data_IF_676125413054
#
_entry.id   IF_676125413054
#
_cell.length_a   1.000
_cell.length_b   1.000
_cell.length_c   1.000
_cell.angle_alpha   90.00
_cell.angle_beta   90.00
_cell.angle_gamma   90.00
#
_symmetry.space_group_name_H-M   'P 1'
#
loop_
_entity.id
_entity.type
_entity.pdbx_description
1 polymer ?
#
# COMPACT_ATOMS: atom_id res chain seq x y z
N UNK A 1 28.24 24.16 23.60
CA UNK A 1 27.36 23.10 23.66
C UNK A 1 25.88 23.43 23.30
N UNK A 2 25.42 22.87 22.13
CA UNK A 2 24.26 23.19 21.75
C UNK A 2 23.21 22.31 21.93
N UNK A 3 22.22 22.67 23.18
CA UNK A 3 20.85 22.44 23.27
C UNK A 3 19.79 21.76 23.00
N UNK A 4 20.12 21.18 21.95
CA UNK A 4 18.69 20.49 21.51
C UNK A 4 17.42 20.38 22.46
N UNK A 5 16.85 21.18 22.43
CA UNK A 5 15.48 21.29 23.01
C UNK A 5 14.68 20.27 22.34
N UNK A 6 14.66 19.16 22.51
CA UNK A 6 13.22 18.15 21.85
C UNK A 6 11.95 18.65 22.46
N UNK A 7 11.34 19.66 21.72
CA UNK A 7 10.06 19.50 21.93
C UNK A 7 9.37 18.47 21.47
N UNK A 8 8.64 17.25 22.36
CA UNK A 8 8.02 16.10 22.19
C UNK A 8 6.68 16.96 22.49
N UNK A 9 5.86 16.96 21.35
CA UNK A 9 4.54 17.26 21.90
C UNK A 9 3.87 16.21 22.43
N UNK A 10 3.18 17.28 23.80
CA UNK A 10 2.55 15.98 24.82
C UNK A 10 1.54 15.73 23.63
N UNK A 11 1.46 14.20 24.03
CA UNK A 11 0.06 13.49 22.98
C UNK A 11 -0.95 13.63 23.93
N UNK A 12 -2.11 14.49 23.68
CA UNK A 12 -3.45 14.55 23.90
C UNK A 12 -3.82 12.91 24.56
N UNK A 13 -4.19 12.23 25.25
CA UNK A 13 -4.84 11.03 24.94
C UNK A 13 -6.82 11.60 24.53
N UNK A 14 -6.03 10.38 23.40
CA UNK A 14 -7.09 10.26 22.53
C UNK A 14 -8.56 10.37 23.49
N UNK A 15 -9.53 10.89 23.25
CA UNK A 15 -11.15 10.74 23.93
C UNK A 15 -11.55 9.69 22.67
N UNK A 16 -11.96 8.36 23.66
CA UNK A 16 -12.13 6.90 22.91
C UNK A 16 -11.22 6.25 21.83
N UNK A 17 -10.60 5.68 21.48
CA UNK A 17 -9.88 5.40 20.66
C UNK A 17 -10.42 4.27 19.79
N UNK A 18 -11.33 4.47 18.77
CA UNK A 18 -11.90 3.89 17.92
C UNK A 18 -11.16 2.54 17.17
N UNK A 19 -10.90 1.72 18.03
CA UNK A 19 -10.02 0.14 17.82
C UNK A 19 -11.18 -0.19 16.75
N UNK A 20 -10.60 -0.13 15.03
CA UNK A 20 -11.72 -1.02 14.15
C UNK A 20 -11.06 -2.46 13.85
N UNK A 21 -11.73 -3.05 14.32
CA UNK A 21 -11.38 -4.76 14.31
C UNK A 21 -11.06 -4.90 12.39
N UNK A 22 -10.02 -5.53 11.87
CA UNK A 22 -9.44 -6.06 10.73
C UNK A 22 -9.30 -7.43 10.98
N UNK A 23 -8.94 -8.02 9.63
CA UNK A 23 -8.02 -9.57 9.13
C UNK A 23 -7.72 -9.03 8.22
N UNK A 24 -6.11 -9.26 7.85
CA UNK A 24 -5.51 -9.83 6.81
C UNK A 24 -5.80 -11.64 6.29
N UNK A 25 -5.70 -11.05 4.47
CA UNK A 25 -5.71 -12.50 4.33
C UNK A 25 -4.13 -13.03 3.71
N UNK A 26 -3.25 -14.05 4.45
CA UNK A 26 -2.54 -14.44 3.64
C UNK A 26 -2.28 -15.82 2.98
N UNK A 27 -3.03 -15.49 1.43
CA UNK A 27 -3.14 -17.12 0.99
C UNK A 27 -1.85 -17.73 0.27
N UNK A 28 -0.69 -17.65 0.30
CA UNK A 28 0.64 -17.80 -0.23
C UNK A 28 0.47 -18.93 -1.58
N UNK A 29 -0.42 -17.87 -2.35
CA UNK A 29 -0.55 -18.92 -4.19
C UNK A 29 0.94 -19.23 -4.76
N UNK A 30 1.21 -19.86 -5.70
CA UNK A 30 1.69 -19.60 -6.41
C UNK A 30 1.56 -18.98 -7.63
N UNK A 31 2.69 -17.98 -7.59
CA UNK A 31 2.59 -16.83 -8.66
C UNK A 31 2.71 -17.52 -10.24
N UNK A 32 3.69 -18.62 -10.58
CA UNK A 32 3.67 -19.14 -11.57
C UNK A 32 2.51 -19.96 -12.06
N UNK A 33 1.52 -20.54 -11.25
CA UNK A 33 0.92 -21.77 -11.70
C UNK A 33 -0.76 -20.82 -11.32
N UNK A 34 -0.63 -19.55 -10.98
CA UNK A 34 -1.69 -18.37 -10.67
C UNK A 34 -2.16 -18.87 -11.98
N UNK A 35 -1.90 -18.21 -13.11
CA UNK A 35 -2.26 -17.84 -14.38
C UNK A 35 -3.04 -19.47 -14.77
N UNK A 36 -2.45 -20.52 -14.61
CA UNK A 36 -3.09 -21.80 -15.43
C UNK A 36 -4.23 -21.72 -14.85
N UNK A 37 -5.10 -22.02 -15.93
CA UNK A 37 -6.74 -22.70 -16.12
C UNK A 37 -7.36 -23.17 -14.97
N UNK A 38 -6.45 -24.37 -14.96
CA UNK A 38 -7.21 -25.98 -14.26
C UNK A 38 -6.79 -25.23 -12.73
N UNK A 39 -5.47 -24.23 -12.49
CA UNK A 39 -5.48 -23.48 -11.06
C UNK A 39 -6.34 -22.27 -10.11
N UNK A 40 -7.09 -21.88 -11.19
CA UNK A 40 -7.97 -21.01 -10.74
C UNK A 40 -8.98 -21.15 -9.65
N UNK A 41 -9.76 -22.43 -9.79
CA UNK A 41 -10.77 -23.33 -8.86
C UNK A 41 -9.53 -23.16 -7.40
N UNK A 42 -9.02 -23.44 -7.65
CA UNK A 42 -7.77 -24.28 -6.48
C UNK A 42 -7.31 -22.83 -5.47
N UNK A 43 -7.11 -21.55 -6.08
CA UNK A 43 -6.93 -20.55 -5.56
C UNK A 43 -8.58 -19.68 -5.20
N UNK A 44 -9.09 -20.07 -5.87
CA UNK A 44 -10.91 -19.65 -5.20
C UNK A 44 -11.22 -20.45 -3.92
N UNK A 45 -10.99 -21.82 -3.91
CA UNK A 45 -11.40 -22.61 -2.73
C UNK A 45 -10.63 -22.27 -1.61
N UNK A 46 -9.17 -22.24 -2.15
CA UNK A 46 -8.12 -21.69 -0.84
C UNK A 46 -8.57 -20.67 -0.19
N UNK A 47 -9.11 -19.62 -0.84
CA UNK A 47 -9.22 -18.00 -0.18
C UNK A 47 -10.95 -18.07 0.64
N UNK A 48 -12.19 -19.25 -0.03
CA UNK A 48 -13.44 -19.17 0.99
C UNK A 48 -12.87 -19.98 1.58
N UNK A 49 -12.07 -20.91 1.98
CA UNK A 49 -11.25 -21.56 3.12
C UNK A 49 -10.62 -20.69 4.26
N UNK A 50 -10.29 -19.77 3.74
CA UNK A 50 -9.72 -18.99 4.44
C UNK A 50 -10.47 -17.44 5.03
N UNK A 51 -11.40 -17.20 4.29
CA UNK A 51 -12.69 -16.62 4.97
C UNK A 51 -13.52 -17.24 6.11
N UNK A 52 -13.92 -19.08 5.79
CA UNK A 52 -14.27 -19.10 6.60
C UNK A 52 -13.61 -19.24 7.92
N UNK A 53 -12.75 -18.98 8.00
CA UNK A 53 -11.86 -18.68 9.53
C UNK A 53 -11.76 -17.26 10.36
N UNK A 54 -12.15 -16.79 9.47
CA UNK A 54 -12.54 -15.04 9.73
C UNK A 54 -13.16 -15.17 11.46
N UNK A 55 -12.57 -14.33 12.03
CA UNK A 55 -13.58 -13.71 13.46
C UNK A 55 -14.88 -13.24 12.93
N UNK A 56 -15.78 -13.34 13.68
CA UNK A 56 -17.19 -12.63 13.16
C UNK A 56 -17.15 -10.88 13.44
N UNK A 57 -16.06 -10.81 14.59
CA UNK A 57 -15.51 -9.29 14.56
C UNK A 57 -14.98 -8.54 13.80
N UNK A 58 -14.65 -9.26 13.15
CA UNK A 58 -13.63 -8.65 11.62
C UNK A 58 -14.63 -7.99 10.92
N UNK A 59 -14.36 -6.47 10.88
CA UNK A 59 -15.03 -5.38 9.80
C UNK A 59 -14.72 -5.21 8.43
N UNK A 60 -13.78 -5.25 8.50
CA UNK A 60 -12.68 -5.36 7.43
C UNK A 60 -11.69 -6.58 7.07
N UNK A 61 -11.98 -6.83 5.67
CA UNK A 61 -11.32 -8.09 5.37
C UNK A 61 -9.87 -7.31 4.38
N UNK A 62 -8.18 -7.43 4.18
CA UNK A 62 -7.76 -7.08 3.61
C UNK A 62 -6.75 -8.25 2.99
N UNK A 63 -7.38 -8.61 1.34
CA UNK A 63 -6.34 -9.91 0.50
C UNK A 63 -5.53 -8.85 -0.18
N UNK A 64 -4.08 -9.57 -0.65
CA UNK A 64 -3.06 -9.40 -1.11
C UNK A 64 -3.00 -9.05 -3.00
N UNK A 65 -1.85 -8.27 -3.52
CA UNK A 65 -1.48 -7.82 -4.46
C UNK A 65 -2.61 -8.66 -5.68
N UNK A 66 -3.78 -8.64 -6.41
CA UNK A 66 -4.10 -9.19 -7.39
C UNK A 66 -4.21 -11.10 -7.56
N UNK A 67 -4.90 -10.96 -6.32
CA UNK A 67 -4.66 -12.03 -6.06
C UNK A 67 -5.70 -13.45 -6.81
N UNK A 68 -6.23 -12.94 -7.61
CA UNK A 68 -7.31 -13.44 -8.38
C UNK A 68 -6.95 -13.61 -9.74
N UNK A 69 -7.16 -14.92 -10.67
CA UNK A 69 -5.75 -14.55 -12.23
C UNK A 69 -7.19 -13.35 -13.14
N UNK A 70 -7.89 -13.24 -12.54
CA UNK A 70 -9.14 -12.63 -13.35
C UNK A 70 -9.52 -11.26 -13.13
N UNK A 71 -9.95 -10.34 -13.90
CA UNK A 71 -10.32 -8.77 -13.74
C UNK A 71 -11.22 -9.00 -13.29
N UNK A 72 -11.71 -7.93 -12.33
CA UNK A 72 -13.25 -6.90 -12.02
C UNK A 72 -14.66 -7.18 -12.71
N UNK A 73 -14.17 -6.92 -14.00
CA UNK A 73 -14.83 -7.01 -15.24
C UNK A 73 -15.28 -9.00 -15.64
N UNK A 74 -14.57 -9.72 -15.57
CA UNK A 74 -15.17 -10.90 -15.41
C UNK A 74 -16.45 -11.30 -14.73
N UNK A 75 -17.12 -12.50 -15.53
CA UNK A 75 -18.20 -12.86 -14.52
C UNK A 75 -17.76 -13.94 -13.68
N UNK A 76 -16.48 -14.42 -13.49
CA UNK A 76 -15.96 -15.28 -12.25
C UNK A 76 -15.55 -14.02 -10.90
N UNK A 77 -15.10 -12.78 -11.41
CA UNK A 77 -14.90 -12.09 -10.19
C UNK A 77 -15.89 -12.20 -9.55
N UNK A 78 -17.14 -11.80 -10.01
CA UNK A 78 -18.58 -10.87 -9.59
C UNK A 78 -18.93 -12.45 -8.67
N UNK A 79 -18.92 -13.71 -9.47
CA UNK A 79 -19.67 -14.86 -9.30
C UNK A 79 -18.88 -15.35 -7.53
N UNK A 80 -17.56 -14.96 -7.62
CA UNK A 80 -16.23 -15.03 -6.45
C UNK A 80 -16.50 -14.10 -5.23
N UNK A 81 -16.82 -12.89 -5.46
CA UNK A 81 -17.24 -11.73 -4.59
C UNK A 81 -18.79 -12.15 -4.13
N UNK A 82 -19.28 -12.48 -4.89
CA UNK A 82 -20.52 -12.89 -4.11
C UNK A 82 -21.13 -14.03 -3.23
N UNK A 83 -19.92 -14.73 -3.05
CA UNK A 83 -19.39 -16.00 -2.09
C UNK A 83 -19.14 -15.32 -0.81
N UNK A 84 -18.73 -13.96 -0.82
CA UNK A 84 -17.92 -13.05 0.44
C UNK A 84 -18.83 -12.66 0.99
N UNK A 85 -18.48 -12.97 2.66
CA UNK A 85 -19.42 -12.13 3.42
C UNK A 85 -19.94 -10.80 3.50
N UNK A 86 -21.01 -10.86 3.20
CA UNK A 86 -21.65 -9.02 2.87
C UNK A 86 -21.77 -7.86 4.04
N UNK A 87 -21.57 -8.74 5.21
CA UNK A 87 -21.47 -8.03 6.38
C UNK A 87 -20.03 -7.17 6.56
N UNK A 88 -19.20 -7.78 5.68
CA UNK A 88 -17.89 -7.19 6.42
C UNK A 88 -17.52 -5.88 4.53
N UNK A 89 -16.18 -5.18 5.31
CA UNK A 89 -15.83 -4.64 4.67
C UNK A 89 -14.26 -5.37 3.88
N UNK A 90 -14.54 -5.57 2.33
CA UNK A 90 -13.53 -6.47 1.87
C UNK A 90 -12.78 -5.29 0.50
N UNK A 91 -11.41 -4.86 1.15
CA UNK A 91 -10.51 -4.52 0.47
C UNK A 91 -9.36 -5.12 -0.61
N UNK A 92 -9.21 -5.59 -1.61
CA UNK A 92 -8.32 -6.49 -2.22
C UNK A 92 -7.52 -6.19 -3.47
N UNK A 93 -6.76 -6.40 -3.85
CA UNK A 93 -5.75 -6.12 -5.07
C UNK A 93 -6.48 -7.37 -6.04
N UNK A 94 -6.59 -6.32 -7.26
CA UNK A 94 -7.22 -7.06 -8.51
C UNK A 94 -7.05 -6.42 -9.60
N UNK A 95 -6.86 -7.50 -10.59
CA UNK A 95 -7.03 -6.63 -11.76
C UNK A 95 -8.19 -5.96 -12.45
N UNK A 96 -8.19 -4.92 -12.84
CA UNK A 96 -9.28 -4.36 -13.84
C UNK A 96 -8.65 -3.82 -15.52
N UNK A 97 -9.34 -4.25 -16.18
CA UNK A 97 -9.81 -4.27 -17.82
C UNK A 97 -10.40 -3.39 -18.36
N UNK A 98 -10.17 -2.14 -18.57
CA UNK A 98 -10.82 -1.09 -19.36
C UNK A 98 -10.06 -0.21 -20.81
N UNK A 99 -10.80 -0.08 -21.78
CA UNK A 99 -10.38 0.47 -22.81
C UNK A 99 -9.08 -0.28 -23.46
N UNK A 100 -9.87 -1.43 -23.53
CA UNK A 100 -8.46 -2.61 -24.05
C UNK A 100 -6.51 -2.04 -23.18
N UNK A 101 -7.18 -1.95 -22.10
CA UNK A 101 -5.96 -1.97 -21.39
C UNK A 101 -6.05 -2.48 -20.30
N UNK A 102 -5.29 -2.90 -19.18
CA UNK A 102 -5.04 -4.15 -18.20
C UNK A 102 -3.98 -2.83 -17.37
N UNK A 103 -5.10 -2.85 -15.86
CA UNK A 103 -4.48 -1.93 -14.36
C UNK A 103 -4.35 -2.99 -13.50
N UNK A 104 -3.22 -2.82 -12.56
CA UNK A 104 -3.12 -3.73 -11.43
C UNK A 104 -3.79 -2.33 -10.42
N UNK A 105 -4.83 -3.13 -9.44
CA UNK A 105 -6.01 -2.15 -8.91
C UNK A 105 -5.91 -2.18 -7.13
N UNK A 106 -6.16 -1.72 -6.57
CA UNK A 106 -6.73 -2.03 -4.98
C UNK A 106 -8.54 -1.80 -5.72
N UNK A 107 -8.88 -2.66 -5.17
CA UNK A 107 -10.95 -2.80 -5.13
C UNK A 107 -11.66 -2.67 -3.99
N UNK A 108 -12.22 -2.06 -3.77
CA UNK A 108 -13.59 -2.01 -2.62
C UNK A 108 -14.72 -2.81 -3.01
N UNK A 109 -14.77 -3.98 -2.47
CA UNK A 109 -15.99 -5.19 -3.25
C UNK A 109 -17.22 -4.56 -2.76
N UNK A 110 -17.32 -3.72 -1.92
CA UNK A 110 -18.72 -3.00 -1.29
C UNK A 110 -19.15 -2.02 -1.94
N UNK A 111 -18.57 -1.09 -2.46
CA UNK A 111 -18.25 0.36 -2.82
C UNK A 111 -18.05 0.41 -4.71
N UNK A 112 -17.85 -0.89 -4.92
CA UNK A 112 -17.15 -1.15 -6.27
C UNK A 112 -16.04 0.08 -6.90
N UNK A 113 -15.46 1.30 -5.53
CA UNK A 113 -14.31 1.68 -5.92
C UNK A 113 -13.10 1.33 -6.23
N UNK A 114 -12.23 1.38 -7.00
CA UNK A 114 -10.66 1.20 -7.21
C UNK A 114 -9.73 2.37 -7.41
N UNK A 115 -8.66 1.96 -6.90
CA UNK A 115 -7.06 2.61 -7.23
C UNK A 115 -6.37 2.23 -8.28
N UNK A 116 -5.92 2.51 -9.51
CA UNK A 116 -4.77 2.47 -10.02
C UNK A 116 -3.85 2.32 -9.83
N UNK A 117 -3.04 1.28 -9.98
CA UNK A 117 -1.39 1.49 -9.74
C UNK A 117 -0.55 2.38 -10.64
N UNK A 118 -0.13 3.60 -10.10
CA UNK A 118 0.91 4.40 -10.78
C UNK A 118 2.28 4.36 -11.06
N UNK A 119 3.29 3.82 -10.14
CA UNK A 119 4.17 3.41 -10.04
C UNK A 119 4.52 1.95 -10.75
N UNK A 120 4.80 1.41 -12.13
CA UNK A 120 5.13 0.33 -12.25
C UNK A 120 6.23 -0.26 -12.24
N UNK A 121 6.73 -1.40 -11.84
CA UNK A 121 7.70 -2.14 -11.81
C UNK A 121 8.89 -2.07 -12.97
N UNK A 122 9.85 -1.58 -13.36
CA UNK A 122 10.34 -1.89 -14.60
C UNK A 122 10.98 -3.28 -15.05
N UNK A 123 10.60 -3.66 -15.89
CA UNK A 123 11.17 -5.45 -16.34
C UNK A 123 9.72 -6.20 -15.96
N UNK A 124 8.98 -6.11 -14.78
CA UNK A 124 8.10 -6.87 -14.03
C UNK A 124 6.49 -6.56 -14.53
N UNK A 125 5.93 -5.16 -14.80
CA UNK A 125 5.06 -4.95 -15.34
C UNK A 125 5.01 -4.38 -16.18
N UNK A 126 6.00 -3.21 -16.47
CA UNK A 126 6.40 -2.82 -18.52
C UNK A 126 7.85 -3.11 -18.71
N UNK A 127 8.15 -2.72 -19.79
CA UNK A 127 9.19 -3.23 -20.56
C UNK A 127 9.52 -1.87 -21.05
N UNK A 128 10.68 -0.60 -20.21
CA UNK A 128 11.41 0.35 -21.09
C UNK A 128 11.49 0.17 -22.39
N UNK A 129 11.32 0.44 -23.20
CA UNK A 129 11.60 0.97 -24.64
C UNK A 129 11.46 -0.65 -25.22
N UNK A 130 10.18 -1.31 -25.01
CA UNK A 130 9.72 -2.21 -25.96
C UNK A 130 9.79 -2.06 -27.31
N UNK A 131 9.22 -0.72 -27.89
CA UNK A 131 9.57 -0.99 -29.23
C UNK A 131 11.25 -1.16 -29.90
N UNK A 132 12.34 -1.00 -29.13
CA UNK A 132 13.61 -1.35 -29.73
C UNK A 132 13.99 -3.13 -29.11
N UNK A 133 13.28 -3.42 -28.44
CA UNK A 133 13.78 -4.54 -27.67
C UNK A 133 12.66 -5.54 -28.60
N UNK A 134 11.61 -5.34 -28.92
CA UNK A 134 11.24 -6.53 -29.32
C UNK A 134 11.88 -7.30 -30.19
N UNK A 135 11.78 -8.87 -29.97
CA UNK A 135 12.68 -9.74 -30.71
C UNK A 135 13.74 -10.27 -30.07
N UNK A 136 14.46 -9.83 -29.36
CA UNK A 136 15.62 -9.92 -28.71
C UNK A 136 16.12 -10.96 -27.64
N UNK A 137 14.57 -11.43 -26.77
CA UNK A 137 14.61 -12.30 -25.81
C UNK A 137 13.16 -12.53 -25.45
N UNK A 138 13.02 -13.71 -25.38
CA UNK A 138 11.45 -14.64 -25.59
C UNK A 138 11.36 -14.64 -24.12
N UNK A 139 12.12 -14.46 -22.98
CA UNK A 139 11.69 -14.00 -22.04
C UNK A 139 10.83 -13.24 -21.11
N UNK A 140 10.28 -12.09 -22.15
CA UNK A 140 9.52 -11.30 -21.80
C UNK A 140 7.91 -11.08 -21.97
N UNK A 141 7.64 -12.44 -22.76
CA UNK A 141 6.06 -12.66 -22.93
C UNK A 141 5.45 -13.03 -21.68
N UNK A 142 5.92 -12.75 -20.73
CA UNK A 142 4.93 -12.94 -19.59
C UNK A 142 3.57 -12.29 -19.77
N UNK A 143 2.44 -12.93 -19.18
CA UNK A 143 0.62 -12.06 -19.15
C UNK A 143 0.74 -10.83 -18.48
N UNK A 144 2.05 -10.14 -17.82
CA UNK A 144 2.10 -9.16 -16.94
C UNK A 144 2.64 -7.80 -17.46
N UNK A 145 3.07 -8.35 -18.71
CA UNK A 145 4.07 -7.22 -19.36
C UNK A 145 3.46 -6.06 -20.14
N UNK A 146 1.96 -5.70 -19.82
CA UNK A 146 1.87 -5.17 -20.68
C UNK A 146 0.70 -4.10 -19.48
N UNK A 147 0.87 -3.96 -18.27
CA UNK A 147 -0.02 -2.87 -17.40
C UNK A 147 0.29 -1.85 -17.62
N UNK A 148 -0.89 -0.97 -17.58
CA UNK A 148 -0.55 0.52 -17.87
C UNK A 148 -0.96 1.41 -16.42
N UNK A 149 -0.36 2.20 -16.53
CA UNK A 149 -0.02 3.10 -15.36
C UNK A 149 -1.71 3.83 -14.88
N UNK A 150 -1.65 4.09 -14.15
CA UNK A 150 -2.92 4.88 -13.09
C UNK A 150 -3.00 6.13 -13.88
N UNK A 151 -3.86 6.78 -13.76
CA UNK A 151 -3.78 8.59 -13.75
C UNK A 151 -3.14 8.73 -12.88
N UNK A 152 -2.78 10.12 -13.07
CA UNK A 152 -1.83 10.64 -11.90
C UNK A 152 -2.84 11.50 -10.78
N UNK A 153 -3.89 11.87 -11.10
CA UNK A 153 -4.72 12.04 -10.07
C UNK A 153 -5.80 11.38 -9.77
N UNK A 154 -6.05 10.29 -8.95
CA UNK A 154 -6.81 9.80 -8.61
C UNK A 154 -7.36 10.19 -7.34
N UNK A 155 -8.38 9.73 -7.15
CA UNK A 155 -9.45 9.65 -5.25
C UNK A 155 -8.97 8.38 -4.76
N UNK A 156 -8.50 8.30 -3.29
CA UNK A 156 -8.38 7.32 -2.57
C UNK A 156 -9.45 6.80 -1.97
N UNK A 157 -9.98 5.61 -2.04
CA UNK A 157 -10.94 4.89 -1.73
C UNK A 157 -11.36 4.72 -0.69
N UNK A 158 -13.19 4.92 -0.70
CA UNK A 158 -13.64 5.41 0.53
C UNK A 158 -14.11 4.35 1.24
N UNK A 159 -14.40 3.97 2.23
CA UNK A 159 -15.18 3.12 3.11
C UNK A 159 -15.92 3.21 4.06
N UNK A 160 -16.81 2.78 3.78
CA UNK A 160 -18.03 3.00 4.60
C UNK A 160 -18.09 2.22 5.57
N UNK A 161 -18.66 3.04 6.94
CA UNK A 161 -18.79 2.03 8.38
C UNK A 161 -19.85 2.41 8.79
N UNK A 162 -20.62 0.86 8.82
CA UNK A 162 -22.20 0.98 8.79
C UNK A 162 -22.08 0.30 10.56
N UNK A 163 -21.88 0.91 11.53
CA UNK A 163 -21.91 0.36 12.78
C UNK A 163 -21.60 1.89 13.26
N UNK A 164 -22.32 1.91 14.30
CA UNK A 164 -22.68 3.01 15.32
C UNK A 164 -22.13 3.16 16.42
N UNK A 165 -21.00 2.45 16.87
CA UNK A 165 -19.94 2.21 17.49
C UNK A 165 -18.87 3.23 17.42
N UNK A 166 -18.91 3.51 16.05
CA UNK A 166 -17.64 4.46 15.37
C UNK A 166 -18.12 5.84 15.06
N UNK A 167 -17.65 6.92 15.29
CA UNK A 167 -17.61 8.38 15.43
C UNK A 167 -17.43 8.28 13.53
N UNK A 168 -17.27 7.90 12.73
CA UNK A 168 -17.08 7.72 11.21
C UNK A 168 -17.71 7.44 10.79
N UNK A 169 -18.79 7.41 9.20
CA UNK A 169 -19.14 7.04 9.00
C UNK A 169 -19.01 6.64 7.40
N UNK A 170 -17.74 7.28 7.13
CA UNK A 170 -16.80 7.10 6.21
C UNK A 170 -15.48 7.50 6.40
N UNK A 171 -14.82 6.66 5.85
CA UNK A 171 -13.00 6.61 6.29
C UNK A 171 -12.36 6.53 4.51
N UNK A 172 -11.15 7.31 4.54
CA UNK A 172 -10.84 7.55 3.45
C UNK A 172 -9.40 6.45 3.60
N UNK A 173 -9.05 5.66 2.62
CA UNK A 173 -7.99 4.90 2.35
C UNK A 173 -7.26 4.93 1.61
N UNK A 174 -5.68 5.40 1.86
CA UNK A 174 -4.47 5.25 1.12
C UNK A 174 -4.12 3.97 0.54
N UNK A 175 -4.29 3.83 -0.82
CA UNK A 175 -4.16 2.42 -1.31
C UNK A 175 -2.70 2.10 -1.78
N UNK A 176 -1.28 2.18 -1.18
CA UNK A 176 0.23 2.22 -2.33
C UNK A 176 0.11 0.84 -2.64
N UNK A 177 0.34 0.44 -3.72
CA UNK A 177 0.22 -1.00 -4.62
C UNK A 177 2.01 -1.34 -4.25
N UNK A 178 2.15 -2.39 -4.05
CA UNK A 178 3.23 -3.21 -3.77
C UNK A 178 4.70 -1.96 -4.05
N UNK A 179 5.65 -2.28 -4.83
CA UNK A 179 6.19 -0.75 -4.82
C UNK A 179 6.06 0.44 -4.64
N UNK A 180 4.88 1.02 -5.16
CA UNK A 180 4.40 2.24 -4.84
C UNK A 180 4.55 2.69 -3.08
N UNK A 181 4.88 1.98 -2.45
CA UNK A 181 5.09 2.05 -1.54
C UNK A 181 6.67 2.98 -0.69
N UNK A 182 7.58 2.38 -1.98
CA UNK A 182 9.05 3.59 -2.05
C UNK A 182 8.73 4.52 -2.75
N UNK A 183 7.84 5.36 -3.28
CA UNK A 183 7.77 6.80 -3.51
C UNK A 183 7.37 7.42 -2.16
N UNK A 184 7.82 7.94 -1.51
CA UNK A 184 7.32 8.89 -0.67
C UNK A 184 6.28 10.02 -0.83
N UNK A 185 6.36 10.52 -1.86
CA UNK A 185 5.64 11.83 -2.59
C UNK A 185 4.42 11.11 -2.96
N UNK A 186 4.47 10.16 -3.51
CA UNK A 186 3.55 9.55 -3.97
C UNK A 186 2.54 9.52 -2.39
N UNK A 187 2.97 8.30 -1.49
CA UNK A 187 2.43 8.26 -0.16
C UNK A 187 1.92 9.13 0.44
N UNK A 188 2.50 10.30 0.75
CA UNK A 188 2.04 11.18 1.23
C UNK A 188 1.20 12.11 0.65
N UNK A 189 1.51 12.48 -0.89
CA UNK A 189 0.04 12.60 -1.51
C UNK A 189 -1.10 12.09 -1.36
N UNK A 190 -1.32 10.60 -1.11
CA UNK A 190 -3.12 9.71 -0.61
C UNK A 190 -2.70 10.19 0.67
N UNK A 191 -2.09 10.05 1.53
CA UNK A 191 -2.32 10.41 2.98
C UNK A 191 -3.00 11.86 3.19
N UNK A 192 -2.81 13.00 2.51
CA UNK A 192 -3.51 13.98 2.71
C UNK A 192 -4.98 13.72 2.97
N UNK A 193 -5.83 12.84 2.78
CA UNK A 193 -7.06 12.56 2.63
C UNK A 193 -7.30 11.17 3.30
N UNK A 194 -7.04 10.43 3.73
CA UNK A 194 -7.01 9.22 4.36
C UNK A 194 -6.73 9.03 6.00
N UNK A 195 -7.63 8.29 6.50
CA UNK A 195 -7.86 8.18 7.48
C UNK A 195 -6.25 6.89 7.92
N UNK A 196 -6.01 6.21 7.37
CA UNK A 196 -5.18 4.94 6.99
C UNK A 196 -4.73 4.45 6.10
N UNK A 197 -4.12 3.61 5.90
CA UNK A 197 -3.41 3.01 4.43
C UNK A 197 -3.32 1.53 4.20
N UNK A 198 -3.49 1.00 3.33
CA UNK A 198 -3.29 -0.51 2.94
C UNK A 198 -2.44 -0.33 1.86
N UNK A 199 -1.57 -1.28 1.52
CA UNK A 199 -0.47 -1.46 1.23
C UNK A 199 -0.85 -3.17 0.54
N UNK A 200 -1.49 -3.33 -0.60
CA UNK A 200 -1.25 -4.48 -0.94
C UNK A 200 0.22 -4.87 -1.79
N UNK A 201 0.57 -6.20 -1.39
CA UNK A 201 1.72 -6.52 -2.12
C UNK A 201 2.02 -7.93 -3.14
N UNK A 202 2.71 -8.18 -3.70
CA UNK A 202 3.29 -9.45 -3.94
C UNK A 202 4.78 -10.03 -4.11
N UNK A 203 5.16 -10.19 -2.93
CA UNK A 203 6.66 -10.29 -2.61
C UNK A 203 7.43 -11.69 -3.20
N UNK A 204 6.45 -12.33 -3.87
CA UNK A 204 6.52 -13.81 -3.91
C UNK A 204 8.23 -13.42 -4.99
N UNK A 205 8.17 -12.53 -5.97
CA UNK A 205 9.22 -12.14 -6.95
C UNK A 205 10.58 -11.67 -6.17
N UNK A 206 10.49 -11.56 -4.87
CA UNK A 206 11.59 -11.36 -4.36
C UNK A 206 12.82 -12.34 -4.02
N UNK A 207 12.00 -13.64 -4.07
CA UNK A 207 12.57 -15.12 -3.82
C UNK A 207 12.84 -15.05 -2.32
N UNK A 208 14.25 -15.90 -2.39
CA UNK A 208 14.83 -15.85 -1.12
C UNK A 208 15.83 -14.50 -0.92
N UNK A 209 15.82 -13.79 -1.19
CA UNK A 209 16.60 -12.37 -1.23
C UNK A 209 16.16 -11.37 0.26
N UNK A 210 16.63 -10.47 0.66
CA UNK A 210 16.60 -9.59 1.86
C UNK A 210 15.56 -8.38 1.42
N UNK A 211 14.80 -8.70 -0.19
CA UNK A 211 13.65 -7.63 -0.73
C UNK A 211 12.52 -7.72 0.11
N UNK A 212 12.06 -8.63 0.62
CA UNK A 212 10.40 -8.54 1.47
C UNK A 212 10.58 -8.03 2.43
N UNK A 213 12.14 -7.80 3.54
CA UNK A 213 12.68 -7.35 4.29
C UNK A 213 12.72 -5.68 4.76
N UNK A 214 13.10 -5.24 3.36
CA UNK A 214 13.44 -3.97 3.11
C UNK A 214 12.23 -3.52 2.85
N UNK A 215 11.08 -4.54 1.99
CA UNK A 215 9.69 -3.88 1.75
C UNK A 215 8.69 -3.27 2.55
N UNK A 216 8.90 -4.39 3.75
CA UNK A 216 8.45 -4.34 5.23
C UNK A 216 9.06 -3.07 5.57
N UNK A 217 10.34 -2.47 5.91
CA UNK A 217 10.84 -1.96 6.67
C UNK A 217 10.38 -0.27 5.93
N UNK A 218 10.54 -0.39 4.62
CA UNK A 218 9.83 0.87 4.14
C UNK A 218 8.64 1.14 4.00
N UNK A 219 7.84 0.16 4.35
CA UNK A 219 6.48 0.15 4.89
C UNK A 219 6.27 1.06 6.22
N UNK A 220 6.97 0.07 7.31
CA UNK A 220 7.21 1.56 8.59
C UNK A 220 7.57 2.58 8.28
N UNK A 221 8.50 3.07 7.49
CA UNK A 221 9.07 4.10 7.65
C UNK A 221 7.93 4.93 6.58
N UNK A 222 6.85 4.39 5.86
CA UNK A 222 5.52 5.40 5.45
C UNK A 222 4.86 5.64 6.89
N UNK A 223 4.26 4.36 7.53
CA UNK A 223 3.61 5.38 8.94
C UNK A 223 4.36 6.23 9.53
N UNK A 224 5.74 6.05 10.07
CA UNK A 224 6.27 7.14 10.79
C UNK A 224 5.64 8.82 10.45
N UNK A 225 6.44 8.25 8.42
CA UNK A 225 6.58 10.12 7.85
C UNK A 225 4.92 10.28 8.03
N UNK A 226 4.16 9.42 7.85
CA UNK A 226 2.63 9.94 7.48
C UNK A 226 1.75 10.04 8.82
N UNK A 227 2.11 9.67 9.95
CA UNK A 227 1.81 9.42 11.41
C UNK A 227 -0.02 8.97 10.84
N UNK A 228 0.20 7.76 10.52
CA UNK A 228 -0.75 6.50 10.04
C UNK A 228 -0.74 5.27 10.17
N UNK A 229 -1.77 4.34 10.61
CA UNK A 229 -1.80 2.85 10.74
C UNK A 229 -1.36 2.38 8.95
N UNK A 230 -0.98 1.09 8.87
CA UNK A 230 -0.86 0.61 7.14
C UNK A 230 -1.24 -0.86 8.00
N UNK A 231 -1.96 -1.77 6.60
CA UNK A 231 -2.37 -2.72 7.24
C UNK A 231 -1.74 -3.33 5.62
N UNK A 232 -0.79 -4.31 5.67
CA UNK A 232 0.27 -4.61 4.79
C UNK A 232 -0.27 -5.87 4.58
N UNK A 233 -0.85 -6.46 3.21
CA UNK A 233 -1.27 -7.58 3.09
C UNK A 233 -0.52 -7.89 1.97
N UNK A 234 0.22 -9.70 2.19
CA UNK A 234 1.38 -9.89 0.94
C UNK A 234 0.91 -11.40 0.85
N UNK A 235 0.81 -11.67 -0.30
CA UNK A 235 0.55 -13.16 -1.12
C UNK A 235 1.50 -13.64 -0.52
N UNK A 236 2.90 -13.82 -0.55
CA UNK A 236 4.24 -14.36 0.13
C UNK A 236 5.06 -13.77 0.45
N UNK A 237 5.01 -12.56 1.22
CA UNK A 237 5.79 -11.68 1.90
C UNK A 237 5.76 -11.50 3.18
N UNK A 238 5.99 -10.78 4.14
CA UNK A 238 5.47 -10.39 5.32
C UNK A 238 4.03 -9.50 5.80
N UNK A 239 2.78 -10.20 5.80
CA UNK A 239 1.98 -9.27 6.22
C UNK A 239 1.84 -8.85 7.45
N UNK A 240 1.16 -7.85 7.79
CA UNK A 240 1.47 -7.51 9.17
C UNK A 240 0.78 -6.01 9.77
N UNK A 241 0.39 -5.94 10.85
CA UNK A 241 -0.41 -4.54 11.15
C UNK A 241 0.39 -3.55 11.54
N UNK A 242 0.59 -2.86 11.13
CA UNK A 242 2.04 -1.49 11.02
C UNK A 242 1.23 -0.27 12.12
N UNK A 243 1.51 0.08 13.50
CA UNK A 243 0.84 1.26 13.86
C UNK A 243 1.41 2.65 13.21
N UNK A 244 1.07 3.98 13.60
CA UNK A 244 1.01 4.87 13.17
C UNK A 244 2.97 5.49 13.63
N UNK A 245 3.40 5.07 14.62
CA UNK A 245 4.58 5.18 14.66
C UNK A 245 5.98 4.07 14.39
N UNK A 246 5.26 3.44 13.30
CA UNK A 246 5.77 2.33 13.05
C UNK A 246 6.21 0.91 13.66
N UNK A 247 5.89 0.75 14.64
CA UNK A 247 5.76 -0.66 15.63
C UNK A 247 5.04 -1.45 14.79
N UNK A 248 5.72 -2.91 14.42
CA UNK A 248 4.82 -3.57 14.44
C UNK A 248 3.97 -4.58 15.13
N UNK A 249 2.30 -4.38 15.41
CA UNK A 249 1.64 -4.59 16.35
C UNK A 249 1.37 -6.17 16.10
N UNK A 250 1.27 -6.88 15.00
CA UNK A 250 1.27 -8.45 14.71
C UNK A 250 1.93 -8.45 12.95
N UNK A 251 2.25 -9.70 12.73
CA UNK A 251 2.76 -10.04 11.56
C UNK A 251 2.67 -11.82 11.27
N UNK A 252 2.56 -12.15 9.74
CA UNK A 252 2.36 -13.52 9.23
C UNK A 252 3.58 -13.41 9.08
N UNK A 253 4.62 -14.21 8.90
CA UNK A 253 5.58 -14.68 8.14
C UNK A 253 5.53 -14.89 6.81
N UNK A 254 6.82 -14.67 5.98
CA UNK A 254 7.18 -14.84 4.69
C UNK A 254 7.06 -16.85 4.38
N UNK A 255 6.09 -16.74 3.54
CA UNK A 255 5.70 -18.14 3.28
C UNK A 255 4.57 -19.28 3.82
N UNK A 256 4.14 -18.71 4.88
CA UNK A 256 2.88 -18.62 5.50
C UNK A 256 1.69 -18.30 4.92
N UNK A 257 0.43 -19.52 4.90
CA UNK A 257 -0.81 -19.50 4.56
C UNK A 257 -1.36 -19.47 6.06
N UNK A 258 -2.17 -17.92 5.94
CA UNK A 258 -3.40 -17.85 7.26
C UNK A 258 -3.85 -16.22 7.36
N UNK A 259 -3.92 -16.04 8.37
CA UNK A 259 -4.80 -15.18 8.87
C UNK A 259 -4.25 -14.34 9.32
N UNK A 260 -3.85 -12.66 9.89
CA UNK A 260 -4.04 -11.87 10.67
C UNK A 260 -5.08 -11.29 11.54
N UNK A 261 -5.23 -11.48 12.93
CA UNK A 261 -6.25 -10.73 13.39
C UNK A 261 -5.62 -9.19 14.84
N UNK A 262 -6.27 -8.30 14.08
CA UNK A 262 -6.33 -7.45 14.78
C UNK A 262 -6.98 -6.26 14.97
N UNK A 263 -7.04 -5.26 15.16
CA UNK A 263 -7.43 -3.69 14.99
C UNK A 263 -6.30 -2.46 14.67
N UNK A 264 -6.80 -1.64 14.05
CA UNK A 264 -6.45 -0.61 13.64
C UNK A 264 -7.47 0.46 14.24
N UNK A 265 -6.32 2.25 14.34
CA UNK A 265 -7.11 3.11 15.27
C UNK A 265 -7.40 4.04 13.74
N UNK A 266 -8.80 4.24 13.91
CA UNK A 266 -8.89 4.73 12.24
C UNK A 266 -8.58 6.88 12.94
N UNK A 267 -8.70 7.10 13.76
CA UNK A 267 -8.15 8.36 14.65
C UNK A 267 -7.33 9.31 13.17
N UNK A 268 -7.88 10.38 12.74
CA UNK A 268 -7.26 11.20 12.13
C UNK A 268 -5.72 11.86 13.02
N UNK A 269 -4.71 11.18 12.71
CA UNK A 269 -3.55 12.16 13.95
C UNK A 269 -2.95 13.11 12.89
N UNK A 270 -2.42 14.33 13.99
CA UNK A 270 -1.84 15.30 13.74
C UNK A 270 -0.73 15.05 12.65
N UNK A 271 -0.82 15.36 11.32
CA UNK A 271 -0.46 15.28 10.04
C UNK A 271 0.90 15.53 10.66
N UNK A 272 2.49 15.33 10.31
CA UNK A 272 4.15 15.19 10.65
C UNK A 272 4.27 16.48 9.85
N UNK A 273 5.95 16.74 10.12
CA UNK A 273 5.94 17.95 9.31
C UNK A 273 6.19 17.80 7.52
N UNK A 274 6.77 16.47 7.65
CA UNK A 274 7.31 15.70 6.36
C UNK A 274 6.33 15.95 5.82
N UNK A 275 4.58 15.35 6.37
CA UNK A 275 3.14 15.03 5.27
C UNK A 275 2.40 16.05 5.25
N UNK A 276 3.31 17.32 5.96
CA UNK A 276 2.63 18.27 5.30
C UNK A 276 3.58 19.31 4.31
N UNK A 277 4.67 19.32 4.70
CA UNK A 277 5.45 19.96 3.15
C UNK A 277 6.86 19.24 2.44
N UNK A 278 6.41 18.03 2.68
CA UNK A 278 7.84 16.69 2.36
C UNK A 278 8.95 17.09 1.98
N UNK A 279 9.91 17.38 0.78
CA UNK A 279 11.26 17.91 0.92
C UNK A 279 11.56 19.29 1.26
N UNK A 280 9.97 20.24 1.25
CA UNK A 280 10.50 21.52 0.88
C UNK A 280 10.90 22.06 2.10
N UNK A 281 10.93 21.71 3.53
CA UNK A 281 11.54 22.03 4.48
C UNK A 281 13.33 22.26 4.12
N UNK A 282 13.59 20.93 3.27
CA UNK A 282 15.23 20.42 3.53
C UNK A 282 15.59 21.34 2.01
N UNK A 283 15.33 21.47 1.12
CA UNK A 283 15.20 21.97 -0.23
C UNK A 283 15.77 23.62 0.18
N UNK A 284 14.89 24.29 1.21
CA UNK A 284 15.08 25.66 2.22
C UNK A 284 16.46 25.56 2.52
N UNK A 285 16.65 24.53 3.41
CA UNK A 285 17.93 24.30 4.36
C UNK A 285 19.32 24.35 3.38
N UNK A 286 19.04 23.33 2.14
CA UNK A 286 19.96 23.51 1.20
C UNK A 286 20.48 25.06 0.46
N UNK A 287 19.53 25.45 0.19
CA UNK A 287 19.38 27.01 -0.63
C UNK A 287 20.19 27.96 0.38
N UNK A 288 19.83 28.15 1.83
CA UNK A 288 20.22 28.73 2.37
C UNK A 288 21.79 28.54 3.00
N UNK A 289 22.15 27.37 2.59
CA UNK A 289 23.69 27.16 2.96
C UNK A 289 24.04 27.30 1.59
N UNK A 290 23.63 27.63 0.96
CA UNK A 290 24.19 27.80 -0.94
C UNK A 290 24.58 29.38 -0.50
N UNK A 291 23.40 30.17 -0.32
CA UNK A 291 23.81 31.86 -0.01
C UNK A 291 25.04 31.53 0.95
N UNK A 292 24.96 31.05 2.00
CA UNK A 292 25.52 31.35 2.90
C UNK A 292 27.37 31.42 2.47
N UNK A 293 27.38 30.11 1.97
CA UNK A 293 28.85 29.81 1.28
C UNK A 293 29.29 30.88 0.23
N UNK A 294 28.17 31.02 -0.63
CA UNK A 294 28.36 32.39 -1.81
C UNK A 294 28.72 34.17 -0.88
N UNK A 295 27.97 34.38 -0.11
CA UNK A 295 28.26 35.33 1.18
C UNK A 295 29.58 35.24 1.70
N UNK A 296 30.28 34.47 1.75
CA UNK A 296 31.46 34.02 2.81
C UNK A 296 32.72 33.88 1.80
N UNK A 297 32.43 33.24 0.51
CA UNK A 297 33.34 33.96 -0.69
C UNK A 297 33.89 35.09 -0.73
N UNK A 298 32.61 36.01 -0.76
CA UNK A 298 32.25 37.72 -1.28
C UNK A 298 33.10 38.20 -0.65
N UNK A 299 32.78 38.12 1.02
CA UNK A 299 33.24 38.67 1.80
C UNK A 299 35.24 38.43 2.07
N UNK A 300 35.30 36.65 1.58
CA UNK A 300 36.99 36.71 1.45
C UNK A 300 37.43 37.50 0.53
N UNK A 301 36.86 37.21 -0.64
CA UNK A 301 37.36 38.06 -2.20
C UNK A 301 37.52 40.00 -1.55
N UNK A 302 36.73 40.79 -0.87
CA UNK A 302 36.31 42.18 -0.37
C UNK A 302 37.51 42.34 0.44
N UNK A 303 37.65 41.37 1.23
CA UNK A 303 39.38 41.75 2.08
C UNK A 303 40.64 41.27 1.84
N UNK A 304 40.30 41.14 0.59
CA UNK A 304 42.04 40.83 -0.16
C UNK A 304 42.10 42.03 -1.04
N UNK A 305 41.59 43.00 -1.45
CA UNK A 305 41.43 44.29 -1.72
C UNK A 305 41.67 45.52 -1.10
#
# INVERSE_FOLDING_TARGET
GIMFITIVPEIKKAEKEADYPISIIQPSSDPFLKYEKDYYKKIEKNLINLFTKLPDESLLVVLPEAELPYSIQDIRFQEFINKLPKSKNIVMGAWSYENSKLYNTVYNAKSGENYKKRHLVPFGEYIPFLGFLRGLIDFFDLPMSNVQKGPKNQKNIDMVIDNDDFIFSKVGIASPICFEIAFQNTVRKMNKSSNFMINVSNDTWFGNSIGPYHHLNITRVRAIENNKWIIRATNNGFSAIISNNGTIVDILNKGKTGLINGKINLNTYNRTIFSKYGYTASYLVVFLLIIFQIYQVYCIKKSEK
#
